data_IF_906209796281
#
_entry.id   IF_906209796281
#
_cell.length_a   1.000
_cell.length_b   1.000
_cell.length_c   1.000
_cell.angle_alpha   90.00
_cell.angle_beta   90.00
_cell.angle_gamma   90.00
#
_symmetry.space_group_name_H-M   'P 1'
#
loop_
_entity.id
_entity.type
_entity.pdbx_description
1 polymer ?
#
# COMPACT_ATOMS: atom_id res chain seq x y z
N UNK A 1 -12.82 1.23 -30.56
CA UNK A 1 -13.15 1.63 -29.35
C UNK A 1 -12.16 1.27 -27.86
N UNK A 2 -11.85 1.28 -27.30
CA UNK A 2 -11.13 0.73 -26.26
C UNK A 2 -11.95 0.37 -25.26
N UNK A 3 -11.92 -0.95 -24.13
CA UNK A 3 -13.04 -1.33 -23.28
C UNK A 3 -13.27 -0.24 -22.07
N UNK A 4 -12.17 0.34 -21.57
CA UNK A 4 -11.90 1.81 -20.61
C UNK A 4 -13.12 2.43 -21.63
N UNK A 5 -13.52 3.09 -22.89
CA UNK A 5 -14.32 4.32 -23.52
C UNK A 5 -15.71 3.99 -23.27
N UNK A 6 -16.04 2.21 -23.11
CA UNK A 6 -17.45 1.68 -22.68
C UNK A 6 -17.57 2.00 -21.35
N UNK A 7 -16.99 1.70 -20.52
CA UNK A 7 -17.12 2.63 -19.39
C UNK A 7 -17.50 4.42 -18.95
N UNK A 8 -16.57 4.94 -19.60
CA UNK A 8 -16.39 6.08 -19.87
C UNK A 8 -18.20 6.79 -20.10
N UNK A 9 -18.38 6.29 -21.63
CA UNK A 9 -19.57 6.82 -22.06
C UNK A 9 -20.79 6.06 -21.25
N UNK A 10 -20.63 5.11 -21.19
CA UNK A 10 -21.52 4.43 -20.09
C UNK A 10 -22.18 5.74 -18.48
N UNK A 11 -20.90 5.88 -18.17
CA UNK A 11 -20.72 6.84 -16.76
C UNK A 11 -21.37 8.30 -17.41
N UNK A 12 -21.12 8.87 -18.70
CA UNK A 12 -21.53 9.53 -18.98
C UNK A 12 -23.01 9.93 -19.42
N UNK A 13 -23.60 9.43 -19.84
CA UNK A 13 -25.01 8.97 -20.06
C UNK A 13 -25.84 8.85 -18.76
N UNK A 14 -25.16 8.16 -17.59
CA UNK A 14 -25.81 8.32 -16.27
C UNK A 14 -25.98 9.15 -15.49
N UNK A 15 -24.76 10.51 -15.53
CA UNK A 15 -24.23 11.70 -14.95
C UNK A 15 -24.91 12.55 -15.80
N UNK A 16 -25.54 12.54 -17.27
CA UNK A 16 -25.91 13.51 -18.04
C UNK A 16 -27.36 13.63 -17.57
N UNK A 17 -28.26 12.39 -17.07
CA UNK A 17 -29.83 12.09 -16.83
C UNK A 17 -29.09 12.01 -15.11
N UNK A 18 -28.31 12.17 -14.29
CA UNK A 18 -28.39 12.53 -12.60
C UNK A 18 -27.86 13.94 -12.44
N UNK A 19 -28.47 14.92 -12.26
CA UNK A 19 -27.64 16.01 -12.32
C UNK A 19 -27.32 16.10 -10.72
N UNK A 20 -27.66 15.90 -9.65
CA UNK A 20 -27.31 15.17 -8.11
C UNK A 20 -26.10 14.65 -8.37
N UNK A 21 -25.92 13.65 -8.84
CA UNK A 21 -24.79 12.65 -9.17
C UNK A 21 -23.98 13.51 -9.44
N UNK A 22 -24.07 14.19 -10.69
CA UNK A 22 -22.71 14.99 -11.78
C UNK A 22 -21.98 16.04 -10.35
N UNK A 23 -23.11 16.85 -9.69
CA UNK A 23 -22.38 17.27 -8.30
C UNK A 23 -21.59 16.53 -7.83
N UNK A 24 -22.01 15.69 -7.18
CA UNK A 24 -21.42 14.68 -6.23
C UNK A 24 -20.05 14.34 -7.07
N UNK A 25 -20.03 14.68 -8.31
CA UNK A 25 -18.74 14.23 -8.66
C UNK A 25 -17.58 15.52 -8.75
N UNK A 26 -18.20 16.33 -9.22
CA UNK A 26 -17.91 17.71 -9.40
C UNK A 26 -16.98 17.96 -7.79
N UNK A 27 -18.23 17.97 -6.73
CA UNK A 27 -17.12 18.23 -5.45
C UNK A 27 -16.57 17.47 -4.71
N UNK A 28 -16.47 16.14 -5.31
CA UNK A 28 -15.16 14.77 -4.55
C UNK A 28 -13.70 15.34 -5.80
N UNK A 29 -14.20 15.97 -6.97
CA UNK A 29 -12.94 16.55 -8.13
C UNK A 29 -12.34 17.82 -6.94
N UNK A 30 -13.23 18.58 -6.22
CA UNK A 30 -12.43 19.68 -5.64
C UNK A 30 -11.74 19.15 -4.07
N UNK A 31 -12.84 18.35 -3.55
CA UNK A 31 -11.99 18.26 -2.32
C UNK A 31 -10.70 17.06 -2.45
N UNK A 32 -11.32 16.32 -3.10
CA UNK A 32 -9.74 15.41 -3.35
C UNK A 32 -8.69 16.05 -3.90
N UNK A 33 -8.55 17.09 -5.01
CA UNK A 33 -7.26 17.98 -5.62
C UNK A 33 -7.03 18.45 -3.98
N UNK A 34 -7.68 19.39 -3.43
CA UNK A 34 -7.23 19.56 -1.95
C UNK A 34 -6.40 18.41 -1.04
N UNK A 35 -6.89 17.46 -1.13
CA UNK A 35 -6.30 16.18 -0.26
C UNK A 35 -4.89 15.80 -1.03
N UNK A 36 -4.48 15.68 -2.48
CA UNK A 36 -3.70 15.98 -3.49
C UNK A 36 -2.64 16.90 -2.76
N UNK A 37 -3.06 17.51 -2.83
CA UNK A 37 -2.10 19.23 -2.59
C UNK A 37 -1.52 19.05 -1.14
N UNK A 38 -2.57 18.86 -0.33
CA UNK A 38 -2.06 18.38 0.96
C UNK A 38 -0.74 17.07 1.23
N UNK A 39 -1.08 16.19 0.52
CA UNK A 39 -0.23 15.13 -0.03
C UNK A 39 1.35 15.50 -0.26
N UNK A 40 0.97 16.44 -1.43
CA UNK A 40 2.30 16.76 -2.03
C UNK A 40 2.89 17.76 -0.86
N UNK A 41 2.17 18.65 0.25
CA UNK A 41 2.77 19.39 0.92
C UNK A 41 3.45 18.39 1.94
N UNK A 42 3.09 17.02 2.51
CA UNK A 42 3.26 16.42 3.39
C UNK A 42 3.70 14.65 2.76
N UNK A 43 4.61 14.84 1.48
CA UNK A 43 4.81 13.59 1.24
C UNK A 43 5.85 12.56 1.72
N UNK A 44 6.55 13.04 2.37
CA UNK A 44 7.65 12.18 3.55
C UNK A 44 7.30 12.33 5.06
N UNK A 45 6.03 12.34 4.83
CA UNK A 45 5.30 12.72 6.45
C UNK A 45 3.94 11.31 6.55
N UNK A 46 4.30 10.39 7.35
CA UNK A 46 5.43 10.53 8.46
C UNK A 46 6.78 9.91 8.35
N UNK A 47 7.66 10.26 8.14
CA UNK A 47 9.28 10.07 7.78
C UNK A 47 9.87 8.70 8.48
N UNK A 48 10.21 7.51 7.86
CA UNK A 48 10.58 6.99 8.74
C UNK A 48 11.58 5.49 7.43
N UNK A 49 12.51 4.98 8.06
CA UNK A 49 13.69 4.46 7.07
C UNK A 49 12.76 3.39 6.78
N UNK A 50 13.07 3.18 5.07
CA UNK A 50 12.26 1.83 4.62
C UNK A 50 13.13 1.28 3.28
N UNK A 51 12.56 0.10 2.67
CA UNK A 51 12.92 -0.33 1.15
C UNK A 51 12.17 0.11 0.22
N UNK A 52 11.30 0.30 0.37
CA UNK A 52 10.30 1.03 -0.99
C UNK A 52 11.31 2.69 -1.10
N UNK A 53 11.45 2.84 -2.43
CA UNK A 53 11.65 4.21 -3.03
C UNK A 53 11.46 5.24 -2.96
N UNK A 54 11.79 6.82 -2.83
CA UNK A 54 10.89 7.69 -2.56
C UNK A 54 9.74 7.49 -3.46
N UNK A 55 10.55 7.52 -4.84
CA UNK A 55 9.66 7.88 -6.23
C UNK A 55 8.47 6.59 -6.22
N UNK A 56 8.51 5.26 -5.68
CA UNK A 56 8.05 4.12 -5.95
C UNK A 56 6.52 4.95 -4.79
N UNK A 57 7.05 4.96 -3.61
CA UNK A 57 5.95 5.60 -2.16
C UNK A 57 5.51 6.74 -3.15
N UNK A 58 5.49 7.58 -3.33
CA UNK A 58 5.15 9.03 -3.82
C UNK A 58 4.04 8.48 -4.84
N UNK A 59 4.28 7.67 -5.71
CA UNK A 59 3.17 6.72 -6.22
C UNK A 59 2.17 6.24 -5.72
N UNK A 60 2.45 5.15 -4.91
CA UNK A 60 1.54 4.74 -3.96
C UNK A 60 1.14 5.38 -3.42
N UNK A 61 1.69 6.31 -2.71
CA UNK A 61 0.48 7.54 -1.14
C UNK A 61 -0.54 8.37 -2.94
N UNK A 62 -0.33 8.74 -3.88
CA UNK A 62 -1.69 9.10 -4.52
C UNK A 62 -2.21 8.03 -4.97
N UNK A 63 -1.85 6.65 -4.84
CA UNK A 63 -2.75 5.59 -5.11
C UNK A 63 -3.78 5.68 -4.30
N UNK A 64 -3.18 5.24 -3.07
CA UNK A 64 -3.82 5.55 -2.08
C UNK A 64 -4.90 6.33 -1.59
N UNK A 65 -4.79 7.76 -1.91
CA UNK A 65 -5.68 9.13 -1.54
C UNK A 65 -6.43 8.89 -2.58
N UNK A 66 -6.12 8.63 -3.92
CA UNK A 66 -7.07 8.29 -5.15
C UNK A 66 -8.00 7.32 -4.41
N UNK A 67 -7.87 6.13 -3.90
CA UNK A 67 -8.45 5.38 -3.64
C UNK A 67 -9.47 6.00 -2.53
N UNK A 68 -8.88 6.46 -1.49
CA UNK A 68 -9.88 6.89 -0.26
C UNK A 68 -11.00 7.98 -0.93
N UNK A 69 -10.49 8.83 -1.93
CA UNK A 69 -11.65 9.59 -2.37
C UNK A 69 -12.56 8.88 -3.31
N UNK A 70 -11.95 7.96 -3.72
CA UNK A 70 -13.44 7.14 -4.47
C UNK A 70 -14.03 6.35 -3.15
N UNK A 71 -13.62 5.49 -2.35
CA UNK A 71 -14.62 5.41 -1.07
C UNK A 71 -15.35 6.18 -0.71
N UNK A 72 -15.23 7.15 -0.30
CA UNK A 72 -15.75 8.40 0.28
C UNK A 72 -17.18 8.51 -0.35
N UNK A 73 -16.79 9.09 -2.20
CA UNK A 73 -17.43 8.92 -3.32
C UNK A 73 -18.54 8.31 -3.39
N UNK A 74 -18.43 6.48 -3.07
CA UNK A 74 -19.00 5.31 -3.91
C UNK A 74 -20.20 5.56 -2.31
N UNK A 75 -19.26 5.76 -1.36
CA UNK A 75 -20.92 5.49 -0.12
C UNK A 75 -21.72 6.90 0.29
N UNK A 76 -21.06 7.88 -0.72
CA UNK A 76 -22.37 9.03 -0.68
C UNK A 76 -23.44 8.83 -1.98
N UNK A 77 -22.40 8.38 -3.24
CA UNK A 77 -23.31 8.19 -4.51
C UNK A 77 -24.44 7.08 -3.83
N UNK A 78 -23.85 6.26 -3.40
CA UNK A 78 -25.13 5.00 -3.56
C UNK A 78 -26.56 5.14 -3.18
N UNK A 79 -26.83 6.37 -2.73
CA UNK A 79 -27.85 6.98 -2.58
C UNK A 79 -28.54 7.44 -3.43
N UNK A 80 -27.85 7.78 -4.63
CA UNK A 80 -28.13 8.30 -5.88
C UNK A 80 -28.79 7.90 -7.44
N UNK A 81 -27.91 6.54 -6.91
CA UNK A 81 -27.67 5.75 -8.36
C UNK A 81 -28.55 4.38 -7.76
N UNK A 82 -29.61 4.63 -9.43
CA UNK A 82 -30.33 3.38 -9.54
C UNK A 82 -29.53 2.16 -9.09
N UNK A 83 -30.20 0.71 -8.66
CA UNK A 83 -29.25 -0.19 -8.38
C UNK A 83 -29.15 -1.36 -9.68
N UNK A 84 -29.64 -1.03 -10.92
CA UNK A 84 -29.37 -1.45 -12.22
C UNK A 84 -28.30 -0.83 -12.79
N UNK A 85 -28.73 0.44 -12.40
CA UNK A 85 -27.03 1.13 -13.43
C UNK A 85 -25.61 0.70 -12.71
N UNK A 86 -25.88 0.80 -11.52
CA UNK A 86 -24.71 0.64 -10.28
C UNK A 86 -23.86 -1.12 -11.06
N UNK A 87 -25.34 -2.09 -11.05
CA UNK A 87 -24.82 -3.44 -11.62
C UNK A 87 -24.42 -3.72 -13.02
N UNK A 88 -25.14 -2.55 -13.97
CA UNK A 88 -24.80 -2.80 -14.66
C UNK A 88 -22.92 -1.73 -15.27
N UNK A 89 -22.96 -0.95 -14.44
CA UNK A 89 -21.51 -0.90 -14.47
C UNK A 89 -20.72 -1.35 -14.10
N UNK A 90 -20.74 -1.85 -13.11
CA UNK A 90 -19.83 -3.06 -12.09
C UNK A 90 -19.24 -4.01 -13.42
N UNK A 91 -20.52 -4.36 -13.75
CA UNK A 91 -19.63 -5.59 -14.87
C UNK A 91 -19.22 -5.05 -15.93
N UNK A 92 -19.10 -3.74 -16.09
CA UNK A 92 -18.26 -3.26 -17.82
C UNK A 92 -16.96 -3.19 -16.99
N UNK A 93 -16.83 -2.51 -15.68
CA UNK A 93 -15.55 -2.55 -15.26
C UNK A 93 -14.86 -3.57 -14.95
N UNK A 94 -15.71 -5.10 -14.01
CA UNK A 94 -15.06 -6.16 -14.58
C UNK A 94 -14.73 -6.30 -15.56
N UNK A 95 -15.37 -6.61 -16.67
CA UNK A 95 -14.90 -7.09 -18.03
C UNK A 95 -14.01 -6.18 -18.60
N UNK A 96 -13.85 -4.84 -18.46
CA UNK A 96 -12.67 -3.87 -18.80
C UNK A 96 -11.19 -4.14 -17.86
N UNK A 97 -11.47 -4.55 -17.16
CA UNK A 97 -10.17 -4.90 -15.78
C UNK A 97 -10.31 -6.73 -16.53
N UNK A 98 -10.71 -7.52 -16.30
CA UNK A 98 -10.82 -8.82 -17.03
C UNK A 98 -9.56 -8.89 -18.52
N UNK A 99 -10.39 -7.86 -19.13
CA UNK A 99 -9.58 -8.00 -20.96
C UNK A 99 -8.29 -6.97 -20.68
N UNK A 100 -7.97 -6.38 -19.42
CA UNK A 100 -6.27 -5.64 -19.33
C UNK A 100 -5.57 -6.43 -18.66
N UNK A 101 -6.14 -7.64 -18.19
CA UNK A 101 -5.52 -8.30 -16.65
C UNK A 101 -4.96 -7.66 -16.14
N UNK A 102 -5.73 -6.64 -15.45
CA UNK A 102 -5.44 -5.97 -13.89
C UNK A 102 -6.00 -6.54 -12.68
N UNK A 103 -6.00 -7.67 -12.14
CA UNK A 103 -6.80 -8.04 -11.38
C UNK A 103 -6.52 -7.47 -9.78
N UNK A 104 -5.69 -7.37 -9.85
CA UNK A 104 -5.22 -6.86 -8.10
C UNK A 104 -5.60 -4.85 -8.50
N UNK A 105 -5.84 -4.33 -9.29
CA UNK A 105 -6.81 -2.89 -9.67
C UNK A 105 -8.00 -3.07 -9.83
N UNK A 106 -8.51 -4.51 -9.72
CA UNK A 106 -10.02 -4.40 -9.14
C UNK A 106 -10.41 -3.79 -8.24
N UNK A 107 -9.74 -3.85 -7.07
CA UNK A 107 -10.32 -3.20 -5.76
C UNK A 107 -10.65 -1.72 -6.05
N UNK A 108 -9.80 -0.91 -6.80
CA UNK A 108 -10.03 0.53 -6.54
C UNK A 108 -11.36 0.95 -7.54
N UNK A 109 -12.14 0.70 -8.45
CA UNK A 109 -13.10 0.79 -9.54
C UNK A 109 -13.93 0.17 -8.95
N UNK A 110 -13.92 -1.46 -8.80
CA UNK A 110 -14.87 -2.07 -8.63
C UNK A 110 -15.09 -2.15 -7.45
N UNK A 111 -14.96 -1.95 -6.15
CA UNK A 111 -15.74 -1.17 -5.16
C UNK A 111 -16.51 0.00 -5.27
N UNK A 112 -16.04 0.76 -5.60
CA UNK A 112 -16.73 2.04 -5.84
C UNK A 112 -18.12 2.29 -6.40
N UNK A 113 -18.56 3.62 -7.36
CA UNK A 113 -19.65 3.45 -7.93
C UNK A 113 -19.61 4.26 -9.02
N UNK A 114 -21.36 4.10 -9.66
CA UNK A 114 -20.76 5.14 -11.46
C UNK A 114 -20.24 6.51 -10.99
N UNK A 115 -19.90 6.73 -12.17
CA UNK A 115 -18.48 7.78 -12.01
C UNK A 115 -17.44 7.73 -11.31
N UNK A 116 -16.96 6.70 -11.05
CA UNK A 116 -15.58 6.64 -10.31
C UNK A 116 -14.77 6.63 -11.27
N UNK A 117 -14.82 6.16 -12.57
CA UNK A 117 -13.57 6.02 -13.42
C UNK A 117 -13.53 7.84 -13.83
N UNK A 118 -14.49 8.71 -14.22
CA UNK A 118 -13.91 10.23 -14.29
C UNK A 118 -13.57 10.43 -13.32
N UNK A 119 -14.00 10.42 -12.21
CA UNK A 119 -13.50 11.05 -10.64
C UNK A 119 -11.66 10.64 -10.64
N UNK A 120 -11.50 9.43 -10.87
CA UNK A 120 -10.41 9.04 -10.49
C UNK A 120 -9.39 9.46 -12.22
N UNK A 121 -9.78 9.96 -13.16
CA UNK A 121 -9.29 10.35 -14.19
C UNK A 121 -8.60 11.46 -13.85
N UNK A 122 -9.95 12.29 -13.43
CA UNK A 122 -9.45 13.92 -12.90
C UNK A 122 -8.96 14.22 -11.86
N UNK A 123 -8.73 13.48 -10.86
CA UNK A 123 -7.98 13.08 -9.77
C UNK A 123 -6.11 12.77 -10.44
N UNK A 124 -5.46 12.14 -11.43
CA UNK A 124 -4.90 11.79 -12.09
C UNK A 124 -4.46 10.62 -12.39
N UNK A 125 -5.39 9.91 -11.88
CA UNK A 125 -5.04 8.56 -11.58
C UNK A 125 -5.53 7.38 -13.01
N UNK A 126 -5.92 8.02 -13.54
CA UNK A 126 -5.98 7.23 -15.15
C UNK A 126 -4.98 6.46 -15.47
N UNK A 127 -5.31 5.46 -16.65
CA UNK A 127 -4.21 4.88 -16.96
C UNK A 127 -3.21 6.06 -17.56
N UNK A 128 -1.86 6.42 -17.08
CA UNK A 128 -0.99 6.69 -17.99
C UNK A 128 -0.65 6.55 -18.93
N UNK A 129 -1.05 6.92 -19.89
CA UNK A 129 -0.32 6.69 -21.52
C UNK A 129 1.08 6.63 -21.30
N UNK A 130 1.91 5.97 -20.21
CA UNK A 130 3.36 5.49 -20.48
C UNK A 130 3.11 4.25 -20.81
N UNK A 131 3.70 4.09 -21.99
CA UNK A 131 4.03 2.89 -22.57
C UNK A 131 4.98 2.01 -21.79
N UNK A 132 4.50 1.62 -20.39
CA UNK A 132 5.43 1.09 -19.14
C UNK A 132 5.97 -0.48 -20.35
N UNK A 133 6.47 -0.60 -20.87
CA UNK A 133 7.11 -1.94 -21.62
C UNK A 133 7.76 -2.96 -20.21
N UNK A 134 7.26 -2.48 -19.08
CA UNK A 134 7.15 -3.87 -18.00
C UNK A 134 5.77 -2.69 -17.25
N UNK A 135 4.71 -4.29 -17.60
CA UNK A 135 4.04 -4.46 -16.45
C UNK A 135 4.93 -5.07 -15.12
N UNK A 136 4.18 -5.54 -14.41
CA UNK A 136 4.40 -6.22 -13.23
C UNK A 136 4.13 -7.61 -13.81
N UNK A 137 5.72 -8.19 -13.52
CA UNK A 137 5.79 -9.55 -13.98
C UNK A 137 5.27 -10.45 -12.82
N UNK A 138 4.01 -10.63 -13.03
CA UNK A 138 3.37 -11.64 -12.01
C UNK A 138 3.61 -13.07 -12.37
N UNK A 139 4.26 -14.06 -11.88
CA UNK A 139 4.74 -15.14 -11.81
C UNK A 139 3.59 -15.90 -10.90
N UNK A 140 2.92 -15.10 -9.75
CA UNK A 140 1.73 -15.79 -9.21
C UNK A 140 0.66 -15.66 -9.69
N UNK A 141 0.37 -15.00 -11.10
CA UNK A 141 -1.36 -14.78 -11.56
C UNK A 141 -1.54 -13.65 -10.46
N UNK A 142 -0.99 -13.34 -9.21
CA UNK A 142 -2.40 -12.40 -8.37
C UNK A 142 -2.65 -11.42 -8.85
N UNK A 143 -1.39 -10.39 -9.49
CA UNK A 143 -1.68 -9.06 -10.06
C UNK A 143 -2.80 -8.93 -11.29
N UNK A 144 -2.90 -10.03 -11.50
CA UNK A 144 -3.51 -10.49 -12.73
C UNK A 144 -4.99 -10.66 -12.98
N UNK A 145 -5.19 -11.72 -11.88
CA UNK A 145 -6.57 -12.15 -11.85
C UNK A 145 -7.10 -11.66 -10.59
N UNK A 146 -6.80 -11.22 -9.34
CA UNK A 146 -7.17 -10.66 -8.19
C UNK A 146 -7.42 -11.76 -7.08
N UNK A 147 -7.05 -13.08 -7.31
CA UNK A 147 -7.40 -14.30 -6.45
C UNK A 147 -5.87 -14.99 -5.91
N UNK A 148 -6.20 -14.73 -5.16
CA UNK A 148 -5.05 -14.88 -3.55
C UNK A 148 -4.75 -16.29 -3.51
N UNK A 149 -3.15 -16.50 -4.54
CA UNK A 149 -2.53 -17.42 -4.76
C UNK A 149 -1.89 -18.24 -2.86
N UNK A 150 -1.67 -19.54 -3.33
CA UNK A 150 -1.06 -20.24 -2.04
C UNK A 150 0.33 -19.03 -1.84
N UNK A 151 1.18 -18.73 -2.15
CA UNK A 151 2.48 -17.65 -2.41
C UNK A 151 2.18 -16.95 -3.16
N UNK A 152 2.66 -15.81 -2.67
CA UNK A 152 2.60 -14.82 -3.84
C UNK A 152 4.14 -14.61 -3.90
N UNK A 153 4.58 -13.94 -5.34
CA UNK A 153 6.04 -13.63 -5.51
C UNK A 153 6.24 -12.40 -5.23
N UNK A 154 7.29 -11.82 -5.57
CA UNK A 154 8.23 -11.11 -4.92
C UNK A 154 7.71 -9.86 -5.28
N UNK A 155 7.53 -9.64 -6.83
CA UNK A 155 7.13 -8.10 -7.61
C UNK A 155 4.98 -7.73 -6.92
N UNK A 156 4.47 -9.23 -6.82
CA UNK A 156 3.52 -9.19 -6.23
C UNK A 156 3.25 -8.45 -4.08
N UNK A 157 4.25 -9.15 -3.80
CA UNK A 157 4.48 -8.69 -2.44
C UNK A 157 5.49 -7.23 -2.33
N UNK A 158 5.86 -7.14 -2.94
CA UNK A 158 6.46 -5.55 -3.13
C UNK A 158 5.51 -4.42 -3.77
N UNK A 159 4.44 -4.46 -4.23
CA UNK A 159 3.11 -3.90 -4.99
C UNK A 159 2.97 -3.96 -3.48
N UNK A 160 2.47 -5.05 -3.29
CA UNK A 160 0.91 -4.75 -1.55
C UNK A 160 1.68 -4.49 -0.73
N UNK A 161 2.88 -4.64 -0.28
CA UNK A 161 3.74 -3.85 0.53
C UNK A 161 3.59 -2.52 0.21
N UNK A 162 3.96 -1.85 -0.66
CA UNK A 162 4.46 -0.35 -0.84
C UNK A 162 3.05 -0.05 -0.76
N UNK A 163 1.94 -0.08 -1.07
CA UNK A 163 0.18 -0.06 -0.87
C UNK A 163 -0.26 0.28 0.35
N UNK A 164 0.51 -0.72 1.21
CA UNK A 164 0.36 -1.26 2.42
C UNK A 164 0.82 0.11 3.43
N UNK A 165 1.80 0.38 3.34
CA UNK A 165 2.99 1.24 3.93
C UNK A 165 2.67 3.18 3.60
N UNK A 166 1.60 2.97 2.11
CA UNK A 166 1.18 3.89 1.58
C UNK A 166 -0.40 4.47 2.18
N UNK A 167 -0.67 3.20 2.28
CA UNK A 167 -1.68 3.63 3.33
C UNK A 167 -1.60 3.73 4.69
N UNK A 168 -0.80 3.25 5.63
CA UNK A 168 -0.84 3.06 6.53
C UNK A 168 -0.05 4.57 6.98
N UNK A 169 0.94 5.43 5.88
CA UNK A 169 0.94 7.01 5.82
C UNK A 169 -0.14 7.65 5.59
N UNK A 170 -0.75 7.07 5.10
CA UNK A 170 -2.40 8.53 4.74
C UNK A 170 -2.97 8.20 5.63
N UNK A 171 -3.24 6.94 6.40
CA UNK A 171 -3.99 7.23 7.90
C UNK A 171 -3.10 7.91 8.73
N UNK A 172 -2.18 8.09 9.12
CA UNK A 172 -1.60 8.74 9.98
C UNK A 172 -0.89 9.93 9.52
N UNK A 173 -1.00 10.20 8.50
CA UNK A 173 -1.03 11.98 8.15
C UNK A 173 -2.65 12.70 9.09
N UNK A 174 -3.95 11.99 9.19
CA UNK A 174 -4.57 12.30 10.14
C UNK A 174 -4.74 12.61 11.43
N UNK A 175 -3.56 12.55 11.82
CA UNK A 175 -3.16 11.87 13.31
C UNK A 175 -1.48 12.66 13.63
N UNK A 176 -1.19 13.84 13.60
CA UNK A 176 0.33 14.26 14.13
C UNK A 176 0.74 13.33 14.95
N UNK A 177 0.54 13.91 16.26
CA UNK A 177 0.82 13.72 17.48
C UNK A 177 1.23 11.74 17.68
N UNK A 178 0.18 10.99 17.29
CA UNK A 178 0.54 9.13 16.97
C UNK A 178 1.41 8.90 15.97
N UNK A 179 1.19 9.26 14.76
CA UNK A 179 2.62 9.57 13.87
C UNK A 179 3.72 9.63 14.36
N UNK A 180 4.22 10.96 14.54
CA UNK A 180 5.35 11.10 15.73
C UNK A 180 5.68 9.97 16.33
N UNK A 181 5.17 9.58 17.27
CA UNK A 181 4.84 8.29 18.05
C UNK A 181 5.59 7.11 17.73
N UNK A 182 4.79 7.06 16.91
CA UNK A 182 5.07 5.63 15.29
C UNK A 182 6.15 5.76 15.04
N UNK A 183 6.67 6.91 14.47
CA UNK A 183 8.03 7.06 13.79
C UNK A 183 8.85 7.38 14.62
N UNK A 184 8.98 7.25 15.90
CA UNK A 184 10.10 7.66 16.68
C UNK A 184 10.23 5.89 17.15
N UNK A 185 9.59 5.34 16.86
CA UNK A 185 9.65 3.47 17.57
C UNK A 185 10.01 2.92 16.55
N UNK A 186 9.91 3.44 15.07
CA UNK A 186 10.64 2.64 13.58
C UNK A 186 11.56 3.02 13.70
N UNK A 187 11.92 4.24 13.71
CA UNK A 187 13.71 5.07 13.89
C UNK A 187 14.34 4.18 14.41
N UNK A 188 14.06 3.73 16.10
CA UNK A 188 15.08 3.00 16.79
C UNK A 188 14.83 1.58 16.69
N UNK A 189 14.12 0.64 16.08
CA UNK A 189 13.72 -0.34 15.39
C UNK A 189 14.72 -0.49 14.35
N UNK A 190 14.93 0.69 13.53
CA UNK A 190 15.73 0.64 12.54
C UNK A 190 17.60 0.77 12.48
N UNK A 191 17.84 1.55 13.78
CA UNK A 191 18.79 1.72 14.24
C UNK A 191 19.47 0.34 15.47
N UNK A 192 18.81 -0.29 15.86
CA UNK A 192 18.97 -1.13 16.54
C UNK A 192 18.77 -2.60 15.96
N UNK A 193 18.14 -2.51 14.48
CA UNK A 193 18.75 -3.60 13.41
C UNK A 193 20.10 -3.32 12.77
N UNK A 194 20.64 -2.52 12.27
CA UNK A 194 21.25 -1.61 11.43
C UNK A 194 22.89 -2.10 12.28
N UNK A 195 22.43 -1.97 13.80
CA UNK A 195 23.22 -2.50 14.47
C UNK A 195 24.11 -4.13 14.57
N UNK A 196 22.63 -4.65 14.96
CA UNK A 196 22.87 -6.19 15.01
C UNK A 196 23.92 -6.50 13.65
N UNK A 197 23.72 -6.22 12.31
CA UNK A 197 24.57 -6.21 11.07
C UNK A 197 25.80 -5.73 11.11
N UNK A 198 25.99 -4.79 11.83
CA UNK A 198 27.71 -4.52 12.24
C UNK A 198 28.21 -4.94 13.31
N UNK A 199 27.59 -5.94 14.08
CA UNK A 199 28.41 -6.70 14.74
C UNK A 199 28.89 -8.28 14.27
N UNK A 200 29.93 -9.28 14.94
CA UNK A 200 29.95 -10.59 14.31
C UNK A 200 28.93 -11.39 15.18
N UNK A 201 28.58 -12.43 14.31
CA UNK A 201 27.62 -13.48 15.09
C UNK A 201 27.00 -14.35 14.42
N UNK A 202 26.27 -15.20 14.45
CA UNK A 202 25.73 -16.89 13.73
C UNK A 202 24.54 -16.52 13.30
N UNK A 203 23.93 -15.57 14.22
CA UNK A 203 22.21 -15.56 14.49
C UNK A 203 21.67 -13.98 14.47
N UNK A 204 22.75 -13.29 13.30
CA UNK A 204 21.71 -11.74 13.17
C UNK A 204 20.47 -11.49 12.88
N UNK A 205 20.00 -12.34 11.83
CA UNK A 205 18.90 -12.08 10.95
C UNK A 205 17.85 -12.57 12.12
N UNK A 206 17.25 -13.77 12.97
CA UNK A 206 16.77 -13.83 14.17
C UNK A 206 17.08 -12.64 15.14
N UNK A 207 18.19 -11.78 15.40
CA UNK A 207 18.12 -10.76 16.17
C UNK A 207 18.02 -10.11 15.76
N UNK A 208 17.46 -9.81 14.52
CA UNK A 208 16.84 -8.31 13.48
C UNK A 208 15.80 -8.27 13.93
N UNK A 209 14.98 -9.60 13.78
CA UNK A 209 14.01 -10.19 13.82
C UNK A 209 13.24 -10.01 15.24
N UNK A 210 13.73 -9.74 16.51
CA UNK A 210 13.76 -9.65 17.79
C UNK A 210 13.19 -8.64 18.06
N UNK A 211 14.59 -7.48 17.38
CA UNK A 211 14.02 -5.57 17.41
C UNK A 211 12.72 -5.45 16.74
N UNK A 212 12.51 -5.85 15.64
CA UNK A 212 10.87 -5.50 15.00
C UNK A 212 10.24 -6.40 15.80
N UNK A 213 10.30 -7.72 16.65
CA UNK A 213 8.90 -7.97 17.33
C UNK A 213 8.61 -7.58 18.83
N UNK A 214 9.91 -6.87 19.43
CA UNK A 214 9.79 -5.78 20.52
C UNK A 214 9.59 -4.16 19.94
N UNK A 215 9.70 -3.92 19.10
CA UNK A 215 9.33 -2.67 18.51
C UNK A 215 7.45 -2.53 18.28
N UNK A 216 7.21 -3.84 17.87
CA UNK A 216 5.32 -4.14 17.49
C UNK A 216 4.98 -3.69 18.50
N UNK A 217 5.57 -4.47 19.76
CA UNK A 217 5.03 -4.54 21.28
C UNK A 217 4.99 -3.31 21.49
N UNK A 218 5.54 -2.75 21.53
CA UNK A 218 5.52 -0.94 22.07
C UNK A 218 4.93 -0.28 20.84
N UNK A 219 4.67 -0.38 19.79
CA UNK A 219 3.54 0.27 18.92
C UNK A 219 2.18 -0.75 19.86
N UNK A 220 1.92 -1.76 19.99
CA UNK A 220 0.42 -1.98 20.60
C UNK A 220 0.76 -1.55 22.07
N UNK A 221 1.59 -0.85 22.96
CA UNK A 221 1.38 -0.24 23.66
C UNK A 221 0.71 1.16 23.53
N UNK A 222 1.35 1.65 22.21
CA UNK A 222 1.13 3.25 21.84
C UNK A 222 -1.02 3.34 21.44
N UNK A 223 -1.04 2.26 20.71
CA UNK A 223 -1.96 1.65 20.55
C UNK A 223 -3.11 1.89 21.56
N UNK A 224 -2.98 1.36 22.62
CA UNK A 224 -3.64 1.45 23.85
C UNK A 224 -3.76 2.78 24.37
N UNK A 225 -2.77 3.62 24.59
CA UNK A 225 -2.81 4.87 24.53
C UNK A 225 -3.50 6.25 24.09
N UNK A 226 -3.35 5.82 22.44
CA UNK A 226 -4.11 6.50 21.65
C UNK A 226 -5.02 5.46 21.04
N UNK A 227 -5.69 5.00 22.10
CA UNK A 227 -7.43 3.99 21.98
C UNK A 227 -8.30 5.10 21.49
N UNK A 228 -8.64 6.60 22.26
CA UNK A 228 -9.64 7.27 21.72
C UNK A 228 -9.39 7.45 20.05
N UNK A 229 -8.09 8.09 19.75
CA UNK A 229 -8.05 8.95 18.54
C UNK A 229 -8.10 7.73 17.47
N UNK A 230 -7.77 6.60 17.77
CA UNK A 230 -8.00 5.20 17.01
C UNK A 230 -9.35 4.87 16.57
N UNK A 231 -10.69 5.71 17.28
CA UNK A 231 -11.88 4.57 17.79
C UNK A 231 -12.71 5.07 16.49
N UNK A 232 -12.26 6.01 16.28
CA UNK A 232 -13.58 6.12 14.44
C UNK A 232 -12.79 6.13 13.38
N UNK A 233 -11.23 5.74 12.97
CA UNK A 233 -10.54 5.16 12.29
C UNK A 233 -10.62 3.61 11.59
N UNK A 234 -11.59 4.31 10.11
CA UNK A 234 -11.46 2.57 9.78
C UNK A 234 -10.27 2.04 9.21
N UNK A 235 -9.68 0.85 9.75
CA UNK A 235 -8.61 0.22 9.53
C UNK A 235 -8.63 -0.73 8.29
N UNK A 236 -10.29 -0.85 7.65
CA UNK A 236 -10.74 -2.12 6.51
C UNK A 236 -9.85 -2.04 6.02
N UNK A 237 -9.63 -1.21 4.97
CA UNK A 237 -8.25 -0.89 3.62
C UNK A 237 -7.27 -1.46 4.46
N UNK A 238 -6.41 -0.89 5.53
CA UNK A 238 -5.48 -1.06 6.09
C UNK A 238 -4.99 -2.58 6.39
N UNK A 239 -6.27 -3.29 6.93
CA UNK A 239 -6.21 -4.53 7.48
C UNK A 239 -6.35 -5.50 5.97
N UNK A 240 -6.77 -5.23 4.76
CA UNK A 240 -6.78 -5.91 3.56
C UNK A 240 -5.45 -6.45 3.34
N UNK A 241 -4.56 -5.35 3.50
CA UNK A 241 -3.31 -5.59 3.20
C UNK A 241 -2.87 -7.19 3.62
N UNK A 242 -2.90 -7.36 5.21
CA UNK A 242 -2.20 -8.61 5.62
C UNK A 242 -2.47 -9.60 5.19
N UNK A 243 -3.90 -10.39 4.62
CA UNK A 243 -4.04 -11.81 3.68
C UNK A 243 -2.93 -11.83 3.17
N UNK A 244 -2.87 -11.21 2.04
CA UNK A 244 -1.89 -11.30 1.04
C UNK A 244 -0.49 -11.52 1.07
N UNK A 245 0.25 -10.36 2.41
CA UNK A 245 1.71 -10.18 2.64
C UNK A 245 1.51 -11.79 3.63
N UNK A 246 0.74 -12.21 4.16
CA UNK A 246 0.83 -13.39 4.87
C UNK A 246 1.35 -14.39 4.31
N UNK A 247 1.05 -14.06 3.49
CA UNK A 247 1.31 -15.74 1.91
C UNK A 247 2.76 -14.88 1.23
N UNK A 248 3.61 -13.91 1.48
CA UNK A 248 4.80 -13.37 0.71
C UNK A 248 5.41 -14.64 0.57
N UNK A 249 6.12 -14.69 -0.21
CA UNK A 249 7.71 -15.46 -0.61
C UNK A 249 8.67 -15.03 0.27
N UNK A 250 8.70 -14.26 0.65
CA UNK A 250 10.09 -13.44 1.70
C UNK A 250 9.75 -13.69 3.08
N UNK A 251 10.63 -14.94 3.50
CA UNK A 251 9.92 -15.28 5.07
C UNK A 251 10.36 -14.21 6.00
N UNK A 252 10.91 -12.97 6.02
CA UNK A 252 11.23 -12.04 6.56
C UNK A 252 10.00 -11.29 6.83
N UNK A 253 9.50 -11.22 5.20
CA UNK A 253 8.04 -10.12 4.94
C UNK A 253 6.97 -11.10 5.62
N UNK A 254 6.95 -12.20 5.60
CA UNK A 254 6.10 -13.07 6.16
C UNK A 254 5.57 -13.23 7.48
N UNK A 255 7.04 -13.64 7.74
CA UNK A 255 6.77 -13.71 9.37
C UNK A 255 6.99 -12.32 10.42
N UNK A 256 7.24 -11.14 9.44
CA UNK A 256 7.10 -9.82 10.47
C UNK A 256 6.14 -9.50 10.46
N UNK A 257 4.56 -9.83 9.13
CA UNK A 257 3.31 -9.50 8.93
C UNK A 257 2.49 -10.34 9.96
N UNK A 258 3.00 -11.88 9.80
CA UNK A 258 1.88 -12.45 10.79
C UNK A 258 2.37 -11.96 12.47
N UNK A 259 3.08 -11.54 12.53
CA UNK A 259 3.88 -11.36 14.17
C UNK A 259 3.33 -9.95 14.56
N UNK A 260 3.30 -8.98 13.62
CA UNK A 260 3.28 -7.95 13.70
C UNK A 260 1.77 -6.53 13.44
N UNK A 261 1.07 -7.50 12.89
CA UNK A 261 -0.09 -6.73 11.97
C UNK A 261 -1.06 -6.66 13.65
N UNK A 262 -1.21 -7.57 14.09
CA UNK A 262 -2.51 -7.22 15.54
C UNK A 262 -1.59 -6.00 16.53
N UNK A 263 -0.61 -5.43 16.12
CA UNK A 263 -0.41 -4.65 17.13
C UNK A 263 -0.96 -2.96 16.67
N UNK A 264 -1.25 -3.02 15.29
CA UNK A 264 -1.97 -1.63 14.61
C UNK A 264 -0.75 -1.07 13.68
N UNK A 265 -1.44 0.35 13.82
CA UNK A 265 -0.25 1.21 12.58
C UNK A 265 0.70 1.29 13.41
N UNK A 266 2.21 1.15 12.03
CA UNK A 266 3.61 1.19 12.10
C UNK A 266 3.80 -0.74 11.82
N UNK A 267 2.77 -1.26 10.91
CA UNK A 267 3.34 -2.73 11.30
C UNK A 267 3.70 -2.45 9.65
N UNK A 268 3.12 -2.10 9.17
CA UNK A 268 3.17 -1.71 7.46
C UNK A 268 5.07 -1.21 7.64
N UNK A 269 5.41 0.16 8.15
CA UNK A 269 6.71 0.09 8.55
C UNK A 269 7.67 -1.10 8.90
N UNK A 270 7.31 -1.78 9.79
CA UNK A 270 8.21 -2.57 10.56
C UNK A 270 8.54 -3.82 9.63
N UNK A 271 7.75 -4.09 8.64
CA UNK A 271 7.78 -4.95 7.74
C UNK A 271 8.22 -4.69 6.15
N UNK A 272 8.61 -3.21 6.49
CA UNK A 272 9.27 -2.54 5.25
C UNK A 272 10.37 -2.83 5.84
N UNK A 273 11.24 -2.38 7.11
CA UNK A 273 12.12 -2.90 8.27
C UNK A 273 13.02 -4.76 7.59
N UNK A 274 11.93 -5.49 7.70
CA UNK A 274 12.18 -6.87 7.11
C UNK A 274 12.82 -7.04 6.08
N UNK A 275 12.42 -6.58 4.62
CA UNK A 275 12.86 -6.17 3.50
C UNK A 275 14.60 -5.41 3.75
N UNK A 276 14.23 -4.53 4.04
CA UNK A 276 15.35 -3.29 4.47
C UNK A 276 16.89 -4.55 5.17
N UNK A 277 16.15 -5.21 6.31
CA UNK A 277 17.27 -6.63 7.02
C UNK A 277 17.97 -7.42 5.72
N UNK A 278 17.01 -8.06 5.20
CA UNK A 278 17.68 -8.91 4.01
C UNK A 278 18.54 -8.32 3.38
N UNK A 279 18.56 -7.18 3.02
CA UNK A 279 19.36 -6.14 2.10
C UNK A 279 21.06 -6.35 2.89
N UNK A 280 20.69 -6.00 4.25
CA UNK A 280 21.95 -5.50 5.37
C UNK A 280 22.37 -7.14 5.53
N UNK A 281 21.59 -8.06 5.53
CA UNK A 281 22.45 -9.49 5.88
C UNK A 281 22.66 -9.94 5.01
N UNK A 282 22.51 -9.92 3.04
CA UNK A 282 23.82 -9.69 2.39
C UNK A 282 24.87 -9.53 2.14
N UNK A 283 24.62 -8.01 2.53
CA UNK A 283 25.87 -7.04 2.41
C UNK A 283 26.20 -7.77 3.72
N UNK A 284 26.57 -7.96 4.78
CA UNK A 284 27.23 -8.46 5.66
C UNK A 284 27.85 -10.06 5.33
N UNK A 285 26.90 -10.69 4.76
CA UNK A 285 27.85 -11.90 4.39
C UNK A 285 29.05 -11.43 3.39
N UNK A 286 28.56 -11.23 2.16
CA UNK A 286 29.25 -10.68 1.01
C UNK A 286 30.35 -10.01 1.57
N UNK A 287 30.28 -9.37 2.45
CA UNK A 287 31.39 -8.83 3.23
C UNK A 287 32.46 -9.69 3.63
N UNK A 288 31.70 -10.56 4.84
CA UNK A 288 32.74 -11.74 5.53
C UNK A 288 33.32 -12.24 4.75
N UNK A 289 32.74 -12.87 3.50
CA UNK A 289 33.17 -13.66 2.22
C UNK A 289 34.39 -13.12 1.71
N UNK A 290 34.18 -12.17 1.20
CA UNK A 290 35.70 -11.05 0.42
C UNK A 290 36.66 -10.87 1.42
N UNK A 291 36.44 -10.73 2.98
CA UNK A 291 37.44 -10.86 3.85
C UNK A 291 37.72 -12.11 4.18
N UNK A 292 37.59 -13.09 4.51
CA UNK A 292 37.83 -14.49 4.60
C UNK A 292 39.01 -14.62 3.34
N UNK A 293 38.46 -14.28 2.17
CA UNK A 293 39.27 -14.84 0.77
C UNK A 293 40.67 -14.23 1.15
N UNK A 294 40.65 -12.79 1.63
CA UNK A 294 41.52 -12.18 1.25
C UNK A 294 42.73 -12.93 2.22
N UNK A 295 42.35 -13.16 3.35
CA UNK A 295 43.36 -13.48 4.78
C UNK A 295 43.89 -15.12 4.52
N UNK A 296 42.92 -15.90 3.26
CA UNK A 296 43.47 -17.46 3.42
C UNK A 296 44.89 -16.85 1.90
N UNK A 297 45.03 -15.97 1.43
CA UNK A 297 45.87 -15.42 0.70
C UNK A 297 47.14 -14.81 0.81
N UNK A 298 47.06 -15.16 2.48
CA UNK A 298 48.43 -14.25 3.10
C UNK A 298 49.02 -15.77 4.10
N UNK A 299 48.72 -16.83 3.02
CA UNK A 299 49.60 -18.03 4.10
C UNK A 299 50.54 -18.59 2.70
#
# INVERSE_FOLDING_TARGET
MGVADVVDEFERDVLAANAPLTALVANCVVSGAARMRELEERIAFPSWPGATSASALNRAAREAEITAVLADYADAARRLIRPADQKRWGELVADAQRRRGEGVLRDELGRSAVGASRLRDELGGGPRRVPSRRGIVCDCGYARDGVLPPLLCDECEQLMLRRWVAEERRLLRGMPAYAEDVAQVIERVAQRQTKVFQTRGDDLSSEAFGKRKAGARRLGRLRTRHRAELADLDLGRWAGFVAPLSRASTTSVRSTVQKTHRRGLGAAALTELAVRADQEGIASFVRYSEGRRNSRWQI
#
